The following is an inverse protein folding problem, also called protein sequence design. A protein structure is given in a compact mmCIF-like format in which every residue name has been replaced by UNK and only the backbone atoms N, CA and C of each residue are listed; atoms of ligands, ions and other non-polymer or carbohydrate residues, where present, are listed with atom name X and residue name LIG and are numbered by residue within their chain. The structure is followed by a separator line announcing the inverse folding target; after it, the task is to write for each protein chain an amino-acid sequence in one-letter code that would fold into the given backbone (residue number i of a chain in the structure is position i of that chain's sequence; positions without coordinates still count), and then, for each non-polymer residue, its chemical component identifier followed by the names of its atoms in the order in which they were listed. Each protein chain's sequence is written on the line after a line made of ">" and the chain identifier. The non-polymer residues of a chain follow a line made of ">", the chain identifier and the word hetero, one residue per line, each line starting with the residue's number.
data_IF_860121522416
#
_entry.id   IF_860121522416
#
_cell.length_a   1.000
_cell.length_b   1.000
_cell.length_c   1.000
_cell.angle_alpha   90.00
_cell.angle_beta   90.00
_cell.angle_gamma   90.00
#
_symmetry.space_group_name_H-M   'P 1'
#
loop_
_entity.id
_entity.type
_entity.pdbx_description
1 polymer ?
#
# COMPACT_ATOMS: atom_id res chain seq x y z
N UNK A 1 18.65 -4.19 -1.16
CA UNK A 1 18.27 -3.16 0.56
C UNK A 1 16.30 -3.20 0.67
N UNK A 2 15.33 -3.28 -0.95
CA UNK A 2 14.15 -2.93 -0.40
C UNK A 2 13.72 -3.92 0.10
N UNK A 3 14.10 -5.41 -0.09
CA UNK A 3 13.03 -6.38 0.57
C UNK A 3 13.45 -6.31 2.29
N UNK A 4 14.50 -6.41 2.72
CA UNK A 4 14.62 -5.75 4.07
C UNK A 4 13.71 -4.64 4.53
N UNK A 5 13.63 -3.13 3.46
CA UNK A 5 12.77 -2.22 3.71
C UNK A 5 11.33 -2.96 4.31
N UNK A 6 11.09 -3.95 2.84
CA UNK A 6 9.80 -4.16 3.14
C UNK A 6 9.07 -5.10 4.24
N UNK A 7 9.79 -5.92 5.06
CA UNK A 7 10.40 -6.55 5.79
C UNK A 7 9.48 -5.76 7.31
N UNK A 8 10.74 -4.63 7.76
CA UNK A 8 10.74 -3.79 8.10
C UNK A 8 9.17 -2.64 8.46
N UNK A 9 8.67 -2.50 7.22
CA UNK A 9 7.59 -1.88 6.98
C UNK A 9 6.59 -2.78 7.59
N UNK A 10 6.64 -4.39 6.98
CA UNK A 10 5.51 -5.21 7.64
C UNK A 10 5.61 -4.71 9.78
N UNK A 11 6.30 -4.81 9.93
CA UNK A 11 6.54 -5.05 11.42
C UNK A 11 6.18 -3.81 12.04
N UNK A 12 6.14 -2.51 11.37
CA UNK A 12 5.80 -1.48 11.90
C UNK A 12 4.61 -1.54 11.77
N UNK A 13 3.46 -2.29 10.73
CA UNK A 13 2.38 -2.10 10.65
C UNK A 13 1.00 -3.13 11.17
N UNK A 14 -0.07 -2.65 11.96
CA UNK A 14 -0.76 -3.56 12.84
C UNK A 14 -1.29 -4.54 11.65
N UNK A 15 -2.19 -3.45 10.92
CA UNK A 15 -2.74 -4.33 10.01
C UNK A 15 -2.25 -5.33 9.06
N UNK A 16 -0.67 -4.82 8.60
CA UNK A 16 -0.35 -6.55 7.58
C UNK A 16 0.52 -8.10 9.02
N UNK A 17 -0.08 -7.40 10.35
CA UNK A 17 0.17 -8.34 11.65
C UNK A 17 -0.96 -9.01 12.13
N UNK A 18 -1.78 -8.55 11.45
CA UNK A 18 -3.51 -8.99 11.75
C UNK A 18 -3.63 -8.40 13.12
N UNK A 19 -3.31 -7.36 13.70
CA UNK A 19 -4.28 -6.54 14.66
C UNK A 19 -4.91 -5.66 14.42
N UNK A 20 -5.77 -5.94 13.64
CA UNK A 20 -6.97 -5.62 13.22
C UNK A 20 -8.06 -6.59 13.40
N UNK A 21 -9.54 -5.84 13.27
CA UNK A 21 -10.82 -6.20 13.37
C UNK A 21 -10.98 -8.18 12.68
N UNK A 22 -10.25 -8.41 11.81
CA UNK A 22 -10.44 -9.75 10.97
C UNK A 22 -8.84 -10.97 11.27
N UNK A 23 -8.23 -10.65 12.04
CA UNK A 23 -6.82 -11.17 12.61
C UNK A 23 -6.45 -11.72 10.62
N UNK A 24 -6.52 -10.45 9.68
CA UNK A 24 -5.77 -11.18 8.60
C UNK A 24 -4.17 -10.56 8.58
N UNK A 25 -3.46 -11.74 8.41
CA UNK A 25 -1.91 -11.72 8.38
C UNK A 25 -1.25 -11.19 6.97
N UNK A 26 -0.09 -10.85 6.69
CA UNK A 26 0.37 -11.10 5.56
C UNK A 26 0.76 -12.21 4.86
N UNK A 27 0.42 -12.90 4.05
CA UNK A 27 1.47 -13.94 3.84
C UNK A 27 2.53 -13.56 2.30
N UNK A 28 3.62 -14.90 2.64
CA UNK A 28 4.77 -14.71 1.29
C UNK A 28 4.16 -14.18 -0.14
N UNK A 29 3.10 -15.23 -0.33
CA UNK A 29 2.66 -15.30 -1.76
C UNK A 29 1.61 -14.36 -2.19
N UNK A 30 1.08 -13.20 -1.49
CA UNK A 30 0.59 -11.88 -1.27
C UNK A 30 1.17 -10.65 -1.08
N UNK A 31 2.93 -11.15 -0.82
CA UNK A 31 3.69 -10.04 -0.75
C UNK A 31 4.64 -9.91 -1.76
N UNK A 32 4.96 -11.13 -2.66
CA UNK A 32 6.11 -11.24 -3.80
C UNK A 32 5.30 -10.57 -5.26
N UNK A 33 3.44 -10.39 -4.69
CA UNK A 33 3.06 -9.76 -5.69
C UNK A 33 3.09 -8.36 -6.51
N UNK A 34 3.73 -8.13 -7.88
CA UNK A 34 4.69 -6.80 -7.95
C UNK A 34 3.40 -5.59 -6.98
N UNK A 35 2.55 -5.58 -7.45
CA UNK A 35 1.57 -4.47 -7.30
C UNK A 35 1.54 -4.26 -5.25
N UNK A 36 1.61 -5.42 -4.65
CA UNK A 36 1.32 -5.43 -2.66
C UNK A 36 3.06 -5.56 -2.35
N UNK A 37 4.11 -5.45 -3.27
CA UNK A 37 5.14 -5.63 -2.62
C UNK A 37 5.32 -4.07 -2.59
N UNK A 38 5.05 -3.30 -3.74
CA UNK A 38 5.48 -1.75 -3.89
C UNK A 38 4.60 -1.18 -2.85
N UNK A 39 3.72 -1.39 -3.06
CA UNK A 39 2.64 -0.89 -1.55
C UNK A 39 3.26 -0.68 -0.21
N UNK A 40 3.57 -2.00 0.33
CA UNK A 40 4.57 -2.21 1.49
C UNK A 40 5.77 -1.65 1.21
N UNK A 41 6.31 -1.81 0.62
CA UNK A 41 8.36 -0.98 0.53
C UNK A 41 7.74 0.66 0.09
N UNK A 42 6.94 1.13 -0.33
CA UNK A 42 6.18 2.58 0.00
C UNK A 42 5.63 3.07 1.12
N UNK A 43 5.09 1.47 2.10
CA UNK A 43 4.94 1.72 3.80
C UNK A 43 3.07 2.15 3.65
N UNK A 44 2.57 2.42 2.62
CA UNK A 44 1.15 2.34 2.46
C UNK A 44 0.05 1.48 3.71
N UNK A 45 0.94 0.99 4.75
CA UNK A 45 0.42 0.21 5.64
C UNK A 45 0.86 0.39 6.47
N UNK A 46 1.83 1.56 7.04
CA UNK A 46 1.98 2.18 8.38
C UNK A 46 0.71 2.72 9.06
N UNK A 47 0.90 2.29 10.53
CA UNK A 47 -0.30 3.00 11.53
C UNK A 47 0.41 4.28 11.29
N UNK A 48 -1.01 4.63 11.05
CA UNK A 48 -1.43 6.10 11.12
C UNK A 48 -1.08 6.44 12.97
N UNK A 49 -0.44 7.26 12.75
CA UNK A 49 -0.22 8.03 14.28
C UNK A 49 -1.20 9.58 14.63
N UNK A 50 -2.90 8.83 14.57
CA UNK A 50 -3.89 10.29 15.35
C UNK A 50 -5.25 9.51 13.84
N UNK A 51 -6.21 9.32 14.88
CA UNK A 51 -7.21 8.78 14.18
C UNK A 51 -8.00 9.43 12.80
N UNK A 52 -7.99 8.33 12.29
CA UNK A 52 -9.53 8.70 11.45
C UNK A 52 -9.42 7.53 10.27
N UNK A 53 -10.50 6.67 11.53
CA UNK A 53 -10.90 5.04 10.55
C UNK A 53 -11.38 6.10 8.94
N UNK A 54 -11.04 5.23 7.77
CA UNK A 54 -11.41 4.29 6.57
C UNK A 54 -10.41 4.36 5.47
N UNK A 55 -10.36 3.28 5.16
CA UNK A 55 -9.86 2.75 4.13
C UNK A 55 -10.20 3.56 2.47
N UNK A 56 -10.47 4.79 2.71
CA UNK A 56 -10.50 5.40 1.11
C UNK A 56 -9.97 6.54 1.05
N UNK A 57 -9.13 6.12 -0.47
CA UNK A 57 -8.62 7.43 -1.32
C UNK A 57 -9.62 7.69 -1.48
N UNK A 58 -10.70 8.73 -1.01
CA UNK A 58 -11.77 9.63 -1.41
C UNK A 58 -10.75 10.59 -2.04
N UNK A 59 -9.93 10.27 -3.45
CA UNK A 59 -10.12 11.09 -4.57
C UNK A 59 -11.01 12.16 -4.43
N UNK A 60 -10.79 13.30 -3.76
CA UNK A 60 -11.80 14.62 -3.88
C UNK A 60 -11.75 15.22 -5.10
N UNK A 61 -12.51 15.46 -6.44
CA UNK A 61 -12.10 15.45 -7.55
C UNK A 61 -13.17 17.05 -7.89
N UNK A 62 -13.03 17.78 -6.60
CA UNK A 62 -13.80 18.83 -6.32
C UNK A 62 -12.03 19.87 -6.09
N UNK A 63 -11.40 20.11 -7.28
CA UNK A 63 -10.72 21.27 -7.74
C UNK A 63 -9.59 20.44 -7.85
N UNK A 64 -9.26 21.07 -9.05
CA UNK A 64 -8.28 22.07 -9.85
C UNK A 64 -6.70 20.54 -10.21
N UNK A 65 -7.02 19.60 -11.69
CA UNK A 65 -5.95 19.67 -12.28
C UNK A 65 -4.64 18.34 -11.50
N UNK A 66 -5.61 17.11 -11.81
CA UNK A 66 -4.60 16.33 -10.94
C UNK A 66 -3.46 16.20 -11.82
N UNK A 67 -2.14 16.20 -11.24
CA UNK A 67 -0.46 15.74 -12.01
C UNK A 67 -1.19 14.08 -12.27
N UNK A 68 -0.41 13.66 -13.43
CA UNK A 68 -0.73 12.27 -14.16
C UNK A 68 -0.01 11.16 -13.70
N UNK A 69 -0.91 10.35 -13.17
CA UNK A 69 0.17 9.10 -12.02
C UNK A 69 1.59 9.29 -13.17
N UNK A 70 3.06 8.88 -12.21
CA UNK A 70 3.92 8.54 -12.62
C UNK A 70 4.39 7.52 -13.24
N UNK A 71 3.29 6.49 -13.61
CA UNK A 71 3.33 5.21 -13.89
C UNK A 71 2.23 5.10 -15.21
N UNK A 72 2.92 5.03 -16.77
CA UNK A 72 2.15 4.74 -17.50
C UNK A 72 1.62 3.55 -18.00
N UNK A 73 0.65 2.88 -17.34
CA UNK A 73 -0.30 1.71 -17.16
C UNK A 73 -0.13 1.30 -18.46
N UNK A 74 -0.01 1.94 -19.64
CA UNK A 74 -0.59 1.04 -21.08
C UNK A 74 1.15 0.91 -21.74
N UNK A 75 2.05 1.16 -21.07
CA UNK A 75 3.31 0.26 -21.38
C UNK A 75 3.54 -0.56 -20.83
N UNK A 76 2.52 -1.38 -20.11
CA UNK A 76 2.84 -2.76 -19.25
C UNK A 76 2.00 -3.74 -19.92
N UNK A 77 0.83 -3.27 -20.85
CA UNK A 77 0.22 -4.36 -21.20
C UNK A 77 0.37 -4.39 -22.64
N UNK A 78 1.24 -3.70 -23.44
CA UNK A 78 1.52 -3.88 -24.70
C UNK A 78 1.17 -5.42 -25.86
N UNK A 79 -0.02 -5.22 -25.82
CA UNK A 79 -0.42 -5.79 -27.05
C UNK A 79 -1.15 -4.79 -28.03
#
# INVERSE_FOLDING_TARGET
>A
ENVIKAIKNINESSFLKGQNNRNWIVNFDWLVKPNNFIKVLEGNYKDENGGKNNGSFRQDFSKGQGAKPKYDYDKINGI
#
